data_IF_891752937644
#
_entry.id   IF_891752937644
#
_cell.length_a   1.000
_cell.length_b   1.000
_cell.length_c   1.000
_cell.angle_alpha   90.00
_cell.angle_beta   90.00
_cell.angle_gamma   90.00
#
_symmetry.space_group_name_H-M   'P 1'
#
loop_
_entity.id
_entity.type
_entity.pdbx_description
1 polymer ?
#
# COMPACT_ATOMS: atom_id res chain seq x y z
N UNK A 1 6.31 14.99 3.53
CA UNK A 1 8.20 14.95 4.90
C UNK A 1 7.38 14.03 6.09
N UNK A 2 8.06 12.63 6.80
CA UNK A 2 9.11 12.30 6.79
C UNK A 2 8.73 10.36 6.70
N UNK A 3 9.18 10.14 5.40
CA UNK A 3 9.50 8.34 4.77
C UNK A 3 11.18 8.10 5.08
N UNK A 4 11.49 8.55 6.32
CA UNK A 4 12.74 8.14 6.74
C UNK A 4 13.82 9.24 6.19
N UNK A 5 13.71 10.52 5.67
CA UNK A 5 14.44 11.55 4.82
C UNK A 5 15.98 11.05 4.22
N UNK A 6 16.18 9.47 4.34
CA UNK A 6 17.39 8.93 3.66
C UNK A 6 17.38 8.60 2.09
N UNK A 7 18.32 8.86 1.12
CA UNK A 7 18.03 8.63 0.00
C UNK A 7 18.82 7.65 -0.58
N UNK A 8 18.41 6.43 -0.19
CA UNK A 8 18.43 4.86 -0.16
C UNK A 8 17.47 4.26 0.89
N UNK A 9 16.04 4.30 1.07
CA UNK A 9 14.83 3.82 1.00
C UNK A 9 14.86 3.37 2.88
N UNK A 10 13.80 2.86 2.76
CA UNK A 10 13.15 2.05 3.99
C UNK A 10 14.27 1.49 4.64
N UNK A 11 14.79 1.29 5.92
CA UNK A 11 15.70 0.23 6.61
C UNK A 11 15.57 -1.10 5.61
N UNK A 12 14.31 -1.51 5.54
CA UNK A 12 14.45 -2.90 5.03
C UNK A 12 14.47 -3.50 3.65
N UNK A 13 14.67 -2.08 3.02
CA UNK A 13 14.60 -1.93 1.37
C UNK A 13 13.71 -2.09 0.28
N UNK A 14 12.71 -1.59 0.94
CA UNK A 14 11.12 -1.66 -0.21
C UNK A 14 11.32 -0.22 -0.57
N UNK A 15 10.83 -0.22 -2.39
CA UNK A 15 10.18 0.77 -2.86
C UNK A 15 8.74 0.89 -2.52
N UNK A 16 8.62 2.01 -1.47
CA UNK A 16 7.14 2.56 -1.28
C UNK A 16 6.44 3.07 -1.91
N UNK A 17 4.91 3.20 -2.06
CA UNK A 17 4.39 3.07 -3.23
C UNK A 17 3.11 3.94 -2.22
N UNK A 18 2.62 5.23 -2.07
CA UNK A 18 1.72 5.67 -1.62
C UNK A 18 0.71 6.06 -2.52
N UNK A 19 -0.33 5.93 -2.40
CA UNK A 19 -1.80 6.09 -2.90
C UNK A 19 -2.89 5.83 -2.00
N UNK A 20 -4.11 6.42 -2.44
CA UNK A 20 -5.48 5.66 -2.10
C UNK A 20 -5.47 4.68 -2.58
N UNK A 21 -6.57 4.07 -2.26
CA UNK A 21 -6.88 2.54 -2.55
C UNK A 21 -7.69 2.12 -1.91
N UNK A 22 -7.99 0.79 -2.29
CA UNK A 22 -9.26 -0.55 -1.83
C UNK A 22 -8.55 -1.29 -2.32
N UNK A 23 -9.29 -2.53 -1.73
CA UNK A 23 -8.77 -4.05 -2.41
C UNK A 23 -8.73 -4.45 -3.80
N UNK A 24 -9.11 -3.76 -4.98
CA UNK A 24 -8.97 -3.62 -6.12
C UNK A 24 -8.03 -3.03 -6.93
N UNK A 25 -7.86 -1.59 -6.35
CA UNK A 25 -7.14 -0.57 -7.11
C UNK A 25 -6.53 0.24 -6.38
N UNK A 26 -5.81 1.16 -6.60
CA UNK A 26 -4.97 2.47 -6.40
C UNK A 26 -5.23 3.75 -6.99
N UNK A 27 -5.27 4.55 -6.13
CA UNK A 27 -5.46 5.59 -7.22
C UNK A 27 -4.18 6.16 -7.25
N UNK A 28 -3.94 6.95 -8.54
CA UNK A 28 -2.47 7.67 -9.37
C UNK A 28 -3.29 9.05 -9.56
N UNK A 29 -2.44 9.89 -9.16
CA UNK A 29 -2.72 11.20 -9.94
C UNK A 29 -2.11 11.93 -10.94
N UNK A 30 -2.51 11.92 -11.87
CA UNK A 30 -2.41 12.42 -13.57
C UNK A 30 -2.48 13.44 -13.64
N UNK A 31 -2.17 14.67 -14.43
CA UNK A 31 -2.56 16.00 -14.70
C UNK A 31 -3.60 16.16 -15.16
N UNK A 32 -4.47 15.33 -15.29
CA UNK A 32 -5.86 15.38 -15.34
C UNK A 32 -7.16 14.68 -14.69
N UNK A 33 -6.22 14.62 -13.16
CA UNK A 33 -6.82 14.08 -11.99
C UNK A 33 -6.24 12.85 -11.35
N UNK A 34 -6.85 12.11 -10.54
CA UNK A 34 -6.67 10.67 -9.82
C UNK A 34 -7.26 9.69 -10.83
N UNK A 35 -6.92 9.22 -11.38
CA UNK A 35 -7.45 8.12 -12.02
C UNK A 35 -6.81 6.67 -11.45
N UNK A 36 -8.24 5.37 -11.57
CA UNK A 36 -8.00 4.22 -10.58
C UNK A 36 -7.03 3.39 -11.51
N UNK A 37 -5.92 2.31 -11.13
CA UNK A 37 -5.10 1.71 -11.58
C UNK A 37 -5.40 0.36 -10.65
N UNK A 38 -5.10 -0.58 -11.77
CA UNK A 38 -5.63 -2.00 -11.28
C UNK A 38 -3.74 -2.20 -10.99
N UNK A 39 -3.58 -3.52 -10.79
CA UNK A 39 -2.82 -4.19 -10.08
C UNK A 39 -0.74 -4.32 -11.59
N UNK A 40 -1.38 -4.23 -12.86
CA UNK A 40 -0.93 -4.21 -14.44
C UNK A 40 -0.55 -2.93 -14.59
N UNK A 41 -1.38 -1.35 -13.94
CA UNK A 41 -1.22 -0.52 -14.86
C UNK A 41 -0.32 -0.36 -13.70
N UNK A 42 -0.64 0.10 -12.44
CA UNK A 42 0.71 -0.09 -11.55
C UNK A 42 1.67 -0.68 -11.66
N UNK A 43 1.97 -2.18 -11.99
CA UNK A 43 3.34 -2.73 -12.31
C UNK A 43 3.68 -1.83 -12.97
N UNK A 44 3.50 -1.72 -14.33
CA UNK A 44 3.37 -0.57 -15.45
C UNK A 44 4.37 0.44 -14.80
N UNK A 45 3.86 0.90 -14.46
CA UNK A 45 3.77 2.69 -13.60
C UNK A 45 5.26 2.51 -12.59
N UNK A 46 5.28 1.32 -11.71
CA UNK A 46 6.43 1.11 -10.85
C UNK A 46 7.84 1.24 -11.98
N UNK A 47 7.59 0.14 -12.87
CA UNK A 47 8.46 -0.19 -13.91
C UNK A 47 8.96 1.11 -14.62
N UNK A 48 8.15 1.76 -14.78
CA UNK A 48 8.77 2.92 -15.40
C UNK A 48 9.72 4.10 -14.93
N UNK A 49 9.55 3.99 -13.62
CA UNK A 49 10.08 5.18 -12.09
C UNK A 49 11.52 4.75 -12.39
N UNK A 50 12.49 5.73 -12.99
CA UNK A 50 13.66 5.55 -12.83
C UNK A 50 14.12 5.26 -11.59
N UNK A 51 13.68 5.49 -10.50
CA UNK A 51 13.90 5.24 -9.04
C UNK A 51 14.11 4.07 -8.48
N UNK A 52 13.14 3.18 -9.46
CA UNK A 52 12.76 1.65 -9.08
C UNK A 52 14.00 0.50 -9.67
N UNK A 53 14.88 0.08 -9.11
CA UNK A 53 15.95 -0.78 -9.19
C UNK A 53 15.67 -2.43 -9.11
N UNK A 54 14.21 -2.77 -8.82
CA UNK A 54 14.14 -4.18 -8.40
C UNK A 54 13.85 -4.16 -7.02
N UNK A 55 13.68 -3.32 -6.23
CA UNK A 55 13.58 -3.58 -4.82
C UNK A 55 12.01 -4.46 -4.55
N UNK A 56 12.14 -4.87 -3.52
CA UNK A 56 10.45 -5.51 -2.93
C UNK A 56 9.72 -4.04 -2.89
N UNK A 57 8.62 -4.00 -2.57
CA UNK A 57 7.68 -3.13 -2.91
C UNK A 57 6.82 -2.81 -1.74
N UNK A 58 6.58 -1.86 -0.89
CA UNK A 58 5.32 -1.72 0.08
C UNK A 58 4.41 -0.78 -0.17
N UNK A 59 2.94 -1.48 -0.25
CA UNK A 59 2.20 -0.59 -0.26
C UNK A 59 1.36 -0.20 0.73
N UNK A 60 1.94 1.35 0.50
CA UNK A 60 1.15 2.44 1.66
C UNK A 60 -0.34 2.90 1.29
N UNK A 61 -1.30 1.77 1.01
CA UNK A 61 -2.53 2.01 0.18
C UNK A 61 -3.41 0.88 0.90
N UNK A 62 -4.50 1.60 1.15
CA UNK A 62 -5.75 1.03 2.21
C UNK A 62 -6.36 -0.47 1.31
N UNK A 63 -5.86 -1.89 2.24
CA UNK A 63 -6.77 -2.73 1.84
C UNK A 63 -6.58 -4.15 0.34
N UNK A 64 -5.04 -3.19 0.23
CA UNK A 64 -4.19 -3.71 -1.50
C UNK A 64 -3.94 -5.16 -0.86
N UNK A 65 -3.82 -5.70 0.72
CA UNK A 65 -3.31 -6.84 1.01
C UNK A 65 -4.61 -7.95 2.21
N UNK A 66 -5.82 -7.16 1.68
CA UNK A 66 -6.85 -8.06 2.34
C UNK A 66 -7.28 -9.32 1.82
N UNK A 67 -6.70 -10.03 0.66
CA UNK A 67 -7.03 -10.61 -0.07
C UNK A 67 -5.66 -11.48 -0.37
N UNK A 68 -5.58 -13.05 0.28
CA UNK A 68 -4.77 -13.83 -0.28
C UNK A 68 -3.95 -14.00 -1.84
N UNK A 69 -4.98 -14.22 -2.53
CA UNK A 69 -4.84 -13.93 -4.01
C UNK A 69 -5.50 -12.53 -5.02
N UNK A 70 -5.37 -11.30 -3.92
CA UNK A 70 -5.85 -10.51 -4.49
C UNK A 70 -5.24 -9.03 -5.55
N UNK A 71 -5.25 -7.95 -4.88
CA UNK A 71 -4.55 -7.25 -5.27
C UNK A 71 -2.76 -7.25 -5.59
N UNK A 72 -2.48 -7.30 -3.93
CA UNK A 72 -0.65 -7.41 -3.36
C UNK A 72 -0.28 -8.73 -4.54
N UNK A 73 -1.08 -10.04 -3.83
CA UNK A 73 -0.33 -10.95 -4.81
C UNK A 73 -0.33 -11.02 -6.13
N UNK A 74 -1.43 -10.86 -7.07
CA UNK A 74 -0.88 -10.43 -8.44
C UNK A 74 -0.10 -9.15 -8.93
N UNK A 75 0.42 -8.64 -8.04
CA UNK A 75 1.49 -7.81 -8.07
C UNK A 75 2.83 -8.20 -7.89
N UNK A 76 2.90 -8.91 -6.90
CA UNK A 76 4.24 -9.46 -6.33
C UNK A 76 4.17 -10.76 -7.51
N UNK A 77 3.17 -11.77 -8.38
CA UNK A 77 3.65 -12.13 -9.65
C UNK A 77 4.42 -11.30 -10.64
N UNK A 78 3.61 -10.09 -10.53
CA UNK A 78 3.70 -9.49 -12.41
C UNK A 78 5.14 -8.55 -11.92
N UNK A 79 5.57 -8.16 -11.43
CA UNK A 79 7.04 -7.44 -10.62
C UNK A 79 7.97 -8.63 -10.40
N UNK A 80 7.73 -9.64 -9.64
CA UNK A 80 8.17 -10.81 -9.31
C UNK A 80 9.65 -10.62 -8.59
N UNK A 81 8.58 -9.65 -7.36
CA UNK A 81 9.79 -9.51 -6.30
C UNK A 81 8.55 -9.38 -5.05
N UNK A 82 9.02 -9.71 -3.88
CA UNK A 82 7.89 -9.30 -2.74
C UNK A 82 7.14 -8.24 -2.63
N UNK A 83 5.95 -8.05 -2.34
CA UNK A 83 4.68 -7.18 -2.03
C UNK A 83 4.57 -6.87 -0.35
N UNK A 84 4.78 -6.08 0.09
CA UNK A 84 4.33 -5.89 1.62
C UNK A 84 3.21 -4.85 1.47
N UNK A 85 1.79 -5.25 2.05
CA UNK A 85 0.46 -4.50 1.69
C UNK A 85 -0.15 -4.67 3.30
N UNK A 86 -0.78 -3.47 3.35
CA UNK A 86 -1.92 -3.83 4.57
C UNK A 86 -2.81 -4.31 4.36
N UNK A 87 -3.66 -4.99 5.23
CA UNK A 87 -5.08 -5.96 5.41
C UNK A 87 -6.31 -5.67 5.47
N UNK A 88 -5.96 -4.18 5.78
CA UNK A 88 -7.07 -2.62 6.38
C UNK A 88 -6.86 -1.56 5.70
N UNK A 89 -7.48 -0.67 6.04
CA UNK A 89 -6.65 0.67 6.32
C UNK A 89 -5.39 1.33 7.10
N UNK A 90 -4.48 1.78 6.54
CA UNK A 90 -3.06 1.98 6.86
C UNK A 90 -3.54 3.50 7.38
N UNK A 91 -3.09 3.90 8.74
CA UNK A 91 -3.08 4.83 9.33
C UNK A 91 -1.91 5.44 9.30
N UNK A 92 -0.92 5.99 8.75
CA UNK A 92 0.30 6.93 9.01
C UNK A 92 0.42 8.21 10.01
N UNK A 93 1.32 8.69 10.87
CA UNK A 93 1.31 9.27 11.97
C UNK A 93 2.96 10.44 11.77
N UNK A 94 3.04 11.21 12.06
CA UNK A 94 3.58 12.23 11.54
C UNK A 94 4.75 12.15 12.40
N UNK A 95 4.77 10.83 13.53
CA UNK A 95 6.13 10.14 14.07
C UNK A 95 6.79 9.11 13.25
N UNK A 96 6.00 9.11 12.31
CA UNK A 96 6.11 7.70 11.40
C UNK A 96 6.14 6.08 11.66
N UNK A 97 5.03 6.10 13.15
CA UNK A 97 4.09 5.16 12.90
C UNK A 97 3.28 4.67 11.95
N UNK A 98 3.25 3.61 11.75
CA UNK A 98 2.00 3.16 11.09
C UNK A 98 1.39 2.08 12.12
N UNK A 99 -0.16 2.08 11.62
CA UNK A 99 -1.18 1.26 12.19
C UNK A 99 -1.92 0.58 10.67
N UNK A 100 -2.31 -0.59 10.86
CA UNK A 100 -3.74 -0.91 10.28
C UNK A 100 -4.53 -1.32 10.91
N UNK A 101 -5.61 -0.99 10.81
CA UNK A 101 -6.99 -1.34 11.14
C UNK A 101 -8.08 -0.58 10.70
N UNK A 102 -9.36 -1.64 10.62
CA UNK A 102 -10.70 -0.39 10.54
C UNK A 102 -11.00 0.62 11.02
N UNK A 103 -11.94 1.69 10.72
CA UNK A 103 -12.43 2.52 11.09
C UNK A 103 -13.12 1.80 12.66
N UNK A 104 -13.27 2.90 13.49
CA UNK A 104 -14.39 2.57 15.05
C UNK A 104 -15.14 2.74 14.58
N UNK A 105 -15.78 3.89 13.54
CA UNK A 105 -16.86 3.90 13.03
C UNK A 105 -17.30 4.13 11.40
N UNK A 106 -17.87 3.59 10.65
CA UNK A 106 -18.48 3.53 9.32
C UNK A 106 -19.12 4.64 9.16
N UNK A 107 -19.79 5.47 9.81
CA UNK A 107 -20.98 7.12 9.97
C UNK A 107 -19.63 7.99 9.88
N UNK A 108 -19.74 8.61 8.42
CA UNK A 108 -19.15 9.75 8.46
C UNK A 108 -19.33 10.85 9.08
N UNK A 109 -20.18 10.84 9.97
CA UNK A 109 -20.32 11.90 10.95
C UNK A 109 -19.96 11.70 12.46
N UNK A 110 -19.96 10.56 12.55
CA UNK A 110 -19.41 9.85 14.10
C UNK A 110 -17.72 10.75 14.20
N UNK A 111 -17.71 11.10 15.62
CA UNK A 111 -16.00 11.81 15.72
C UNK A 111 -14.89 10.39 15.72
N UNK A 112 -15.42 9.08 15.46
CA UNK A 112 -15.21 7.85 15.64
C UNK A 112 -14.81 7.66 14.73
N UNK A 113 -15.27 8.29 13.30
CA UNK A 113 -14.98 8.02 11.83
C UNK A 113 -13.48 8.04 11.46
N UNK A 114 -12.52 9.24 12.05
CA UNK A 114 -11.14 9.34 11.67
C UNK A 114 -10.17 8.49 12.90
N UNK A 115 -10.78 7.50 13.30
CA UNK A 115 -9.97 6.78 14.36
C UNK A 115 -9.84 5.60 14.05
N UNK A 116 -8.41 4.27 13.71
CA UNK A 116 -8.10 3.38 14.29
C UNK A 116 -9.02 2.63 15.03
N UNK A 117 -10.03 1.63 14.57
CA UNK A 117 -10.19 0.66 16.07
C UNK A 117 -9.11 -0.46 16.23
N UNK A 118 -8.21 -0.14 17.27
CA UNK A 118 -7.00 -0.68 17.50
C UNK A 118 -7.14 -2.00 18.10
N UNK A 119 -8.76 -2.39 19.19
CA UNK A 119 -8.98 -3.57 19.01
C UNK A 119 -9.36 -4.48 18.05
N UNK A 120 -8.94 -4.51 16.88
CA UNK A 120 -9.38 -5.12 15.52
C UNK A 120 -8.19 -4.62 14.67
N UNK A 121 -6.77 -4.94 15.16
CA UNK A 121 -5.62 -4.46 14.38
C UNK A 121 -5.28 -5.45 13.06
N UNK A 122 -4.93 -4.97 11.86
CA UNK A 122 -5.06 -6.00 11.20
C UNK A 122 -3.54 -5.90 10.94
N UNK A 123 -2.67 -6.09 9.76
CA UNK A 123 -0.99 -6.48 9.75
C UNK A 123 -0.57 -5.86 8.06
N UNK A 124 0.65 -5.50 8.25
CA UNK A 124 0.74 -5.67 6.83
C UNK A 124 2.03 -7.13 6.46
N UNK A 125 0.80 -7.96 5.26
CA UNK A 125 1.05 -8.90 4.70
C UNK A 125 2.48 -8.94 3.77
N UNK A 126 2.79 -9.91 3.98
CA UNK A 126 4.44 -10.30 2.65
C UNK A 126 3.65 -10.80 2.01
N UNK A 127 3.42 -10.60 0.80
CA UNK A 127 3.12 -11.52 -0.68
C UNK A 127 4.38 -12.29 -1.40
N UNK A 128 4.83 -13.26 -1.69
CA UNK A 128 6.03 -13.83 -2.71
C UNK A 128 5.31 -13.82 -3.74
N UNK A 129 6.10 -13.75 -4.71
CA UNK A 129 5.92 -15.04 -6.38
C UNK A 129 5.74 -15.96 -6.02
N UNK A 130 4.24 -16.13 -6.64
CA UNK A 130 4.14 -17.66 -6.62
C UNK A 130 4.82 -18.00 -8.11
N UNK A 131 5.75 -18.67 -8.35
CA UNK A 131 6.33 -19.32 -10.23
C UNK A 131 5.18 -19.76 -10.43
N UNK A 132 4.65 -19.05 -11.87
CA UNK A 132 4.00 -19.08 -13.02
C UNK A 132 4.72 -20.53 -13.73
#
# INVERSE_FOLDING_TARGET
MNASKRRDVDSDGFFDVIAHGNKNEVEVFTPNGPVAADQRVLAKLIKSDPNYGGQPIRLLSCETGSCDLGFAQNLANKMGVPVKAPTDLVWAYGDGKMVVAPRRSLDRNSPLFNQPNLSRQGEFKIFKQKVQ
#
